data_IF_021266236956
#
_entry.id   IF_021266236956
#
_cell.length_a   1.000
_cell.length_b   1.000
_cell.length_c   1.000
_cell.angle_alpha   90.00
_cell.angle_beta   90.00
_cell.angle_gamma   90.00
#
_symmetry.space_group_name_H-M   'P 1'
#
loop_
_entity.id
_entity.type
_entity.pdbx_description
1 polymer ?
#
# COMPACT_ATOMS: atom_id res chain seq x y z
N UNK A 1 30.27 4.56 5.44
CA UNK A 1 30.08 4.54 7.17
C UNK A 1 28.90 5.26 7.39
N UNK A 2 28.07 4.41 8.24
CA UNK A 2 27.70 3.80 9.52
C UNK A 2 27.68 2.77 10.16
N UNK A 3 28.13 2.43 10.71
CA UNK A 3 28.66 1.07 11.31
C UNK A 3 26.95 0.64 12.12
N UNK A 4 26.47 -0.38 11.70
CA UNK A 4 25.37 -1.19 12.27
C UNK A 4 25.25 -2.05 13.72
N UNK A 5 25.41 -1.20 14.88
CA UNK A 5 25.63 -2.19 15.87
C UNK A 5 24.65 -3.37 15.91
N UNK A 6 25.09 -4.10 16.67
CA UNK A 6 24.59 -5.71 16.75
C UNK A 6 23.38 -5.15 18.22
N UNK A 7 22.18 -5.33 17.85
CA UNK A 7 21.23 -5.41 18.76
C UNK A 7 21.30 -7.01 19.64
N UNK A 8 21.39 -6.52 21.32
CA UNK A 8 21.22 -7.15 22.09
C UNK A 8 20.02 -8.13 22.06
N UNK A 9 20.00 -9.55 22.05
CA UNK A 9 18.88 -10.12 22.44
C UNK A 9 18.78 -10.60 23.85
N UNK A 10 17.60 -9.83 24.13
CA UNK A 10 17.19 -10.22 25.60
C UNK A 10 16.65 -11.81 26.39
N UNK A 11 17.25 -12.71 26.82
CA UNK A 11 16.59 -13.82 27.56
C UNK A 11 15.50 -13.87 28.02
N UNK A 12 14.48 -14.36 26.60
CA UNK A 12 13.45 -14.68 27.59
C UNK A 12 13.43 -15.91 28.28
N UNK A 13 13.25 -16.06 29.33
CA UNK A 13 12.85 -16.89 30.71
C UNK A 13 12.44 -18.35 30.19
N UNK A 14 13.36 -19.10 30.53
CA UNK A 14 13.56 -20.96 30.87
C UNK A 14 12.29 -20.96 31.27
N UNK A 15 11.35 -22.11 31.16
CA UNK A 15 10.21 -22.88 31.88
C UNK A 15 11.45 -23.71 33.18
N UNK A 16 11.33 -23.38 34.33
CA UNK A 16 11.33 -24.26 35.63
C UNK A 16 11.59 -26.26 35.62
N UNK A 17 12.04 -26.51 34.93
CA UNK A 17 12.17 -28.25 35.62
C UNK A 17 12.50 -28.79 36.59
N UNK A 18 11.93 -29.03 37.54
CA UNK A 18 11.89 -29.51 38.78
C UNK A 18 12.83 -30.83 38.55
N UNK A 19 13.83 -31.53 39.20
CA UNK A 19 13.87 -33.28 38.69
C UNK A 19 13.35 -34.05 39.90
N UNK A 20 12.41 -34.27 39.37
CA UNK A 20 11.68 -35.43 40.18
C UNK A 20 12.37 -36.57 40.05
N UNK A 21 13.18 -37.18 41.57
CA UNK A 21 14.11 -38.49 41.44
C UNK A 21 12.98 -39.39 41.38
N UNK A 22 12.28 -40.31 40.44
CA UNK A 22 11.85 -42.13 40.66
C UNK A 22 13.36 -42.94 40.10
N UNK A 23 13.27 -43.13 40.98
CA UNK A 23 14.22 -44.51 41.02
C UNK A 23 13.19 -45.66 40.67
N UNK A 24 13.15 -46.46 39.19
CA UNK A 24 12.87 -48.08 39.61
C UNK A 24 13.52 -48.66 38.76
N UNK A 25 13.69 -49.41 38.94
CA UNK A 25 14.47 -50.70 38.18
C UNK A 25 13.71 -51.54 37.41
N UNK A 26 14.99 -51.86 36.55
CA UNK A 26 14.20 -53.14 35.54
C UNK A 26 14.32 -52.78 33.70
N UNK A 27 14.08 -53.54 32.56
CA UNK A 27 14.35 -52.78 31.73
C UNK A 27 12.93 -53.69 30.71
N UNK A 28 13.23 -53.41 29.31
CA UNK A 28 12.45 -53.93 27.97
C UNK A 28 11.05 -54.05 28.20
N UNK A 29 9.83 -52.75 27.24
CA UNK A 29 9.48 -53.53 26.36
C UNK A 29 8.32 -52.26 25.76
N UNK A 30 8.92 -51.96 23.95
CA UNK A 30 8.02 -51.43 23.12
C UNK A 30 7.01 -50.53 23.50
N UNK A 31 7.12 -49.38 23.15
CA UNK A 31 5.91 -48.62 23.53
C UNK A 31 5.28 -48.32 21.66
N UNK A 32 4.33 -48.73 22.01
CA UNK A 32 3.21 -48.50 20.30
C UNK A 32 2.02 -47.30 20.40
N UNK A 33 2.20 -46.61 20.09
CA UNK A 33 1.70 -45.24 20.20
C UNK A 33 0.36 -45.08 18.95
N UNK A 34 -0.65 -45.32 19.43
CA UNK A 34 -1.66 -45.14 18.41
C UNK A 34 -1.54 -43.66 17.71
N UNK A 35 -0.98 -43.51 16.47
CA UNK A 35 -1.17 -42.19 15.50
C UNK A 35 -2.92 -41.45 15.44
N UNK A 36 -3.44 -40.88 16.38
CA UNK A 36 -4.38 -39.84 15.66
C UNK A 36 -4.24 -38.53 15.98
N UNK A 37 -3.18 -37.87 14.86
CA UNK A 37 -2.65 -36.38 14.65
C UNK A 37 -4.24 -35.89 13.97
N UNK A 38 -4.34 -34.67 15.15
CA UNK A 38 -5.38 -33.82 14.49
C UNK A 38 -4.69 -33.23 13.30
N UNK A 39 -5.71 -32.94 12.03
CA UNK A 39 -5.52 -32.80 11.11
C UNK A 39 -5.27 -31.02 10.93
N UNK A 40 -3.47 -30.65 11.24
CA UNK A 40 -2.70 -29.42 10.65
C UNK A 40 -2.98 -28.85 9.55
N UNK A 41 -3.97 -28.13 9.31
CA UNK A 41 -4.12 -27.67 7.80
C UNK A 41 -2.82 -26.31 7.38
N UNK A 42 -1.89 -26.93 6.92
CA UNK A 42 -0.39 -26.01 6.75
C UNK A 42 -1.24 -25.10 6.00
N UNK A 43 -1.31 -23.70 7.26
CA UNK A 43 -1.26 -22.31 6.77
C UNK A 43 0.01 -22.35 6.26
N UNK A 44 0.37 -22.06 5.04
CA UNK A 44 1.32 -21.67 3.96
C UNK A 44 1.21 -20.20 4.29
N UNK A 45 1.73 -19.79 5.39
CA UNK A 45 2.05 -18.23 5.59
C UNK A 45 2.84 -18.10 4.10
N UNK A 46 2.05 -17.21 3.40
CA UNK A 46 3.31 -17.03 2.16
C UNK A 46 4.13 -15.88 2.71
N UNK A 47 5.58 -16.38 2.32
CA UNK A 47 6.73 -15.46 2.64
C UNK A 47 6.15 -14.36 2.12
N UNK A 48 6.57 -12.90 2.75
CA UNK A 48 6.67 -11.90 1.93
C UNK A 48 7.68 -11.71 1.00
N UNK A 49 7.66 -11.99 -0.22
CA UNK A 49 8.60 -11.86 -1.40
C UNK A 49 9.15 -10.33 -0.79
N UNK A 50 10.51 -10.37 -1.30
CA UNK A 50 11.06 -9.10 -1.05
C UNK A 50 11.22 -8.14 -2.27
N UNK A 51 9.64 -8.06 -2.70
CA UNK A 51 9.44 -7.39 -4.19
C UNK A 51 7.32 -7.32 -3.51
N UNK A 52 7.60 -7.60 -2.23
CA UNK A 52 6.13 -6.98 -2.05
C UNK A 52 6.11 -6.12 -1.41
N UNK A 53 5.07 -4.91 -1.15
CA UNK A 53 5.33 -3.62 -0.94
C UNK A 53 5.34 -3.16 0.77
N UNK A 54 6.22 -2.60 1.46
CA UNK A 54 6.00 -2.24 2.78
C UNK A 54 4.48 -2.46 3.26
N UNK A 55 3.71 -3.38 4.09
CA UNK A 55 2.33 -3.26 5.05
C UNK A 55 2.26 -1.69 5.19
N UNK A 56 1.32 -1.44 4.81
CA UNK A 56 0.49 0.10 4.96
C UNK A 56 1.08 0.70 6.21
N UNK A 57 1.17 -0.09 7.45
CA UNK A 57 1.78 0.89 8.70
C UNK A 57 3.10 1.21 8.67
N UNK A 58 3.77 0.89 7.68
CA UNK A 58 5.31 1.11 7.56
C UNK A 58 5.95 2.45 6.44
N UNK A 59 4.63 2.77 5.83
CA UNK A 59 4.93 3.84 4.87
C UNK A 59 4.78 5.14 5.48
N UNK A 60 6.04 5.59 5.74
CA UNK A 60 6.31 7.13 6.23
C UNK A 60 4.80 8.21 6.21
N UNK A 61 4.43 9.09 7.01
CA UNK A 61 3.85 9.94 7.20
C UNK A 61 4.12 11.06 5.63
N UNK A 62 4.70 11.24 4.73
CA UNK A 62 4.75 11.47 3.40
C UNK A 62 4.05 10.68 2.43
N UNK A 63 3.40 9.36 2.71
CA UNK A 63 2.82 8.66 1.55
C UNK A 63 1.31 8.68 1.57
N UNK A 64 0.93 9.52 2.63
CA UNK A 64 -0.72 9.49 2.70
C UNK A 64 -1.35 10.90 1.56
N UNK A 65 -2.12 10.48 0.84
CA UNK A 65 -2.65 11.52 -0.39
C UNK A 65 -3.54 13.03 0.13
N UNK A 66 -3.58 12.86 1.58
CA UNK A 66 -4.04 14.14 2.20
C UNK A 66 -2.95 14.17 3.15
N UNK A 67 -3.25 15.77 3.36
CA UNK A 67 -2.66 16.62 4.31
C UNK A 67 -3.09 16.74 5.65
N UNK A 68 -2.55 16.99 6.64
CA UNK A 68 -3.71 16.87 8.01
C UNK A 68 -4.48 17.60 8.17
N UNK A 69 -5.11 18.36 7.42
CA UNK A 69 -5.97 19.11 7.26
C UNK A 69 -7.42 18.48 5.78
N UNK A 70 -6.90 17.72 5.71
CA UNK A 70 -7.58 16.90 4.89
C UNK A 70 -7.60 16.89 3.35
N UNK A 71 -7.12 18.20 3.22
CA UNK A 71 -6.58 18.74 1.78
C UNK A 71 -5.41 17.77 0.68
N UNK A 72 -6.33 17.31 -0.37
CA UNK A 72 -5.85 16.46 -1.52
C UNK A 72 -4.23 17.22 -1.58
N UNK A 73 -3.23 15.84 -1.42
CA UNK A 73 -2.04 16.78 -2.04
C UNK A 73 -1.48 15.98 -3.39
N UNK A 74 -1.24 16.51 -4.27
CA UNK A 74 -1.39 15.93 -5.93
C UNK A 74 0.31 15.63 -5.83
N UNK A 75 0.64 14.50 -5.09
CA UNK A 75 2.12 13.97 -5.61
C UNK A 75 2.10 13.30 -6.97
N UNK A 76 3.34 13.18 -7.26
CA UNK A 76 2.80 12.51 -8.88
C UNK A 76 2.34 10.89 -8.77
N UNK A 77 2.92 9.97 -7.62
CA UNK A 77 2.27 8.75 -7.32
C UNK A 77 0.37 8.92 -7.04
N UNK A 78 0.06 9.88 -6.37
CA UNK A 78 -1.54 10.21 -6.46
C UNK A 78 -2.08 10.36 -7.73
N UNK A 79 -0.85 11.69 -8.19
CA UNK A 79 -1.95 12.09 -9.72
C UNK A 79 -1.90 10.69 -10.80
N UNK A 80 -0.73 9.87 -10.64
CA UNK A 80 -0.59 8.84 -11.19
C UNK A 80 -1.81 8.02 -10.99
N UNK A 81 -2.11 7.38 -9.80
CA UNK A 81 -2.86 6.33 -9.33
C UNK A 81 -4.45 7.23 -9.78
N UNK A 82 -4.55 8.14 -9.70
CA UNK A 82 -6.37 8.85 -10.09
C UNK A 82 -6.02 9.28 -11.54
N UNK A 83 -4.85 8.99 -12.34
CA UNK A 83 -4.91 9.03 -13.86
C UNK A 83 -5.92 9.08 -14.70
N UNK A 84 -6.88 7.88 -14.80
CA UNK A 84 -7.84 7.16 -15.38
C UNK A 84 -8.87 7.66 -14.91
N UNK A 85 -9.51 8.52 -13.61
CA UNK A 85 -10.58 9.44 -13.28
C UNK A 85 -10.20 10.49 -14.09
N UNK A 86 -9.04 11.24 -13.80
CA UNK A 86 -8.53 12.23 -14.25
C UNK A 86 -8.74 12.74 -16.08
N UNK A 87 -9.09 11.55 -16.21
CA UNK A 87 -9.09 11.49 -17.89
C UNK A 87 -10.34 11.43 -18.48
N UNK A 88 -11.21 10.95 -17.76
CA UNK A 88 -12.44 10.87 -17.92
C UNK A 88 -12.66 12.30 -17.43
N UNK A 89 -13.27 12.43 -16.13
CA UNK A 89 -13.55 13.56 -15.37
C UNK A 89 -13.27 14.93 -15.57
N UNK A 90 -12.12 15.33 -15.76
CA UNK A 90 -11.21 16.61 -16.23
C UNK A 90 -11.31 16.36 -17.96
N UNK A 91 -11.53 15.85 -18.42
CA UNK A 91 -11.20 15.67 -19.90
C UNK A 91 -11.78 17.66 -20.62
N UNK A 92 -12.83 17.75 -20.06
CA UNK A 92 -12.95 19.03 -21.03
C UNK A 92 -12.16 20.08 -20.25
N UNK A 93 -11.88 20.40 -19.31
CA UNK A 93 -11.07 21.38 -18.66
C UNK A 93 -9.44 20.97 -19.37
N UNK A 94 -8.77 19.63 -19.45
CA UNK A 94 -7.75 19.36 -20.06
C UNK A 94 -7.45 19.71 -21.36
N UNK A 95 -8.53 19.56 -22.29
CA UNK A 95 -8.33 19.31 -23.33
C UNK A 95 -8.85 21.30 -23.97
N UNK A 96 -9.29 21.94 -23.60
CA UNK A 96 -9.39 23.25 -23.36
C UNK A 96 -7.73 23.90 -23.55
N UNK A 97 -7.34 23.07 -21.68
CA UNK A 97 -6.16 23.86 -21.76
C UNK A 97 -4.93 23.40 -22.87
N UNK A 98 -5.00 22.45 -23.67
CA UNK A 98 -4.28 21.87 -24.32
C UNK A 98 -4.51 22.43 -25.69
N UNK A 99 -5.83 22.88 -26.20
CA UNK A 99 -5.72 23.60 -27.12
C UNK A 99 -5.62 24.86 -27.13
N UNK A 100 -5.32 25.39 -26.12
CA UNK A 100 -4.96 26.73 -25.83
C UNK A 100 -3.25 26.92 -26.10
N UNK A 101 -2.19 25.76 -25.79
CA UNK A 101 -1.25 25.75 -25.15
C UNK A 101 -0.90 25.43 -27.10
N UNK A 102 -1.24 24.81 -27.81
CA UNK A 102 -1.39 24.34 -29.16
C UNK A 102 -1.52 25.60 -30.13
N UNK A 103 -2.53 26.77 -29.74
CA UNK A 103 -2.76 28.20 -30.58
C UNK A 103 -1.41 28.88 -29.75
N UNK A 104 -0.99 29.24 -28.62
CA UNK A 104 -0.27 30.02 -28.27
C UNK A 104 0.92 29.08 -27.52
N UNK A 105 2.18 29.29 -27.12
CA UNK A 105 2.67 28.34 -26.34
C UNK A 105 3.10 29.74 -25.00
N UNK A 106 2.96 30.91 -25.64
CA UNK A 106 2.90 31.35 -24.38
C UNK A 106 1.95 31.53 -22.93
N UNK A 107 2.85 31.07 -21.48
CA UNK A 107 1.98 30.83 -20.68
C UNK A 107 0.99 31.69 -19.97
N UNK A 108 1.24 32.97 -19.81
CA UNK A 108 0.02 33.73 -19.32
C UNK A 108 -0.89 33.79 -20.19
N UNK A 109 -1.15 33.43 -21.43
CA UNK A 109 -2.06 33.37 -22.36
C UNK A 109 -3.46 32.40 -22.09
N UNK A 110 -2.42 31.04 -21.00
CA UNK A 110 -3.41 30.06 -20.75
C UNK A 110 -3.68 29.69 -19.45
N UNK A 111 -3.22 30.67 -18.52
CA UNK A 111 -3.27 30.30 -17.21
C UNK A 111 -4.46 30.09 -16.46
N UNK A 112 -5.51 30.89 -16.97
CA UNK A 112 -6.61 31.12 -16.43
C UNK A 112 -7.72 29.40 -16.89
N UNK A 113 -7.17 29.05 -17.71
CA UNK A 113 -7.54 27.27 -18.24
C UNK A 113 -6.78 26.58 -17.54
N UNK A 114 -5.74 26.48 -17.41
CA UNK A 114 -4.71 25.81 -15.91
C UNK A 114 -5.05 25.87 -14.73
N UNK A 115 -5.89 27.16 -14.29
CA UNK A 115 -6.53 26.83 -12.81
C UNK A 115 -7.54 26.21 -12.84
N UNK A 116 -8.75 26.19 -14.00
CA UNK A 116 -9.51 25.34 -14.09
C UNK A 116 -9.44 23.38 -14.17
N UNK A 117 -8.26 23.52 -14.77
CA UNK A 117 -7.81 22.01 -14.68
C UNK A 117 -7.10 21.92 -13.09
N UNK A 118 -6.82 22.71 -12.57
CA UNK A 118 -5.95 22.21 -11.02
C UNK A 118 -7.50 21.97 -10.09
N UNK A 119 -8.31 23.21 -10.41
CA UNK A 119 -9.67 23.14 -9.63
C UNK A 119 -10.05 21.97 -9.93
N UNK A 120 -10.33 21.10 -11.13
CA UNK A 120 -11.09 20.14 -11.47
C UNK A 120 -10.50 19.17 -10.58
N UNK A 121 -9.12 18.85 -10.62
CA UNK A 121 -7.88 17.80 -10.28
C UNK A 121 -8.09 17.21 -8.73
N UNK A 122 -7.80 18.56 -8.19
CA UNK A 122 -8.02 18.82 -6.53
C UNK A 122 -9.53 18.14 -6.32
N UNK A 123 -10.83 19.13 -7.06
CA UNK A 123 -12.20 18.15 -6.29
C UNK A 123 -12.11 16.99 -6.22
N UNK A 124 -11.48 16.37 -7.39
CA UNK A 124 -11.42 15.14 -8.07
C UNK A 124 -10.93 14.25 -7.21
N UNK A 125 -9.45 14.52 -6.52
CA UNK A 125 -8.58 13.54 -5.71
C UNK A 125 -9.07 14.36 -4.33
N UNK A 126 -9.58 15.27 -4.02
CA UNK A 126 -10.53 15.18 -2.41
C UNK A 126 -12.12 14.30 -2.46
N UNK A 127 -12.97 13.67 -3.42
CA UNK A 127 -13.89 13.08 -3.74
C UNK A 127 -13.52 12.00 -3.74
N UNK A 128 -12.32 11.27 -4.55
CA UNK A 128 -11.95 9.82 -4.35
C UNK A 128 -11.42 9.30 -3.11
N UNK A 129 -11.05 10.77 -2.42
CA UNK A 129 -9.96 10.29 -0.73
C UNK A 129 -11.53 9.94 0.02
N UNK A 130 -12.47 10.90 -0.27
CA UNK A 130 -13.99 10.30 0.88
C UNK A 130 -14.76 9.23 0.29
N UNK A 131 -14.42 8.77 -1.19
CA UNK A 131 -15.47 7.89 -1.07
C UNK A 131 -14.71 6.35 -0.96
N UNK A 132 -13.47 6.15 -1.51
CA UNK A 132 -12.64 4.89 -1.13
C UNK A 132 -11.65 5.45 -1.06
N UNK A 133 -11.19 5.28 0.32
CA UNK A 133 -9.81 6.06 1.18
C UNK A 133 -8.52 5.14 1.47
N UNK A 134 -9.23 4.14 1.64
CA UNK A 134 -8.10 3.13 1.95
C UNK A 134 -7.37 2.44 0.61
N UNK A 135 -8.24 2.25 -0.45
CA UNK A 135 -8.13 1.86 -2.07
C UNK A 135 -7.05 2.32 -2.45
N UNK A 136 -7.44 3.92 -2.46
CA UNK A 136 -6.62 5.04 -3.12
C UNK A 136 -5.14 5.29 -2.39
N UNK A 137 -5.36 4.95 -1.01
CA UNK A 137 -4.00 4.96 -0.07
C UNK A 137 -3.06 3.70 -0.61
N UNK A 138 -3.67 2.41 -0.55
CA UNK A 138 -2.75 1.76 -1.27
C UNK A 138 -2.04 1.45 -2.23
N UNK A 139 -3.22 2.18 -3.09
CA UNK A 139 -2.65 2.05 -4.50
C UNK A 139 -1.81 3.63 -4.81
N UNK A 140 -2.15 4.85 -4.36
CA UNK A 140 -1.01 5.71 -4.23
C UNK A 140 0.32 5.76 -3.69
N UNK A 141 0.44 4.44 -2.40
CA UNK A 141 1.42 3.87 -1.40
C UNK A 141 1.99 3.10 -2.53
N UNK A 142 1.84 2.19 -3.21
CA UNK A 142 2.30 1.26 -4.47
C UNK A 142 3.07 2.17 -5.34
N UNK A 143 2.27 2.86 -5.56
CA UNK A 143 2.99 4.10 -7.02
C UNK A 143 4.18 4.61 -6.52
N UNK A 144 3.75 5.19 -4.90
CA UNK A 144 5.03 5.83 -4.26
C UNK A 144 6.47 5.04 -4.32
N UNK A 145 6.09 3.50 -4.02
CA UNK A 145 7.18 2.70 -3.58
C UNK A 145 8.06 2.09 -5.08
N UNK A 146 6.97 1.98 -6.43
CA UNK A 146 7.38 1.70 -7.23
C UNK A 146 7.53 2.73 -8.22
N UNK A 147 7.67 3.82 -8.24
CA UNK A 147 8.15 4.99 -8.51
C UNK A 147 6.93 5.16 -10.35
N UNK A 148 5.79 5.18 -9.84
CA UNK A 148 4.67 5.23 -10.60
C UNK A 148 4.90 3.93 -11.84
N UNK A 149 5.48 2.62 -11.61
CA UNK A 149 5.01 1.39 -12.23
C UNK A 149 4.19 0.88 -12.01
N UNK A 150 3.50 0.59 -13.17
CA UNK A 150 2.07 0.43 -13.14
C UNK A 150 2.07 -1.11 -12.88
N UNK A 151 3.39 -2.04 -13.63
CA UNK A 151 3.04 -3.91 -13.45
C UNK A 151 2.89 -4.20 -12.38
N UNK A 152 3.93 -4.07 -11.15
CA UNK A 152 4.08 -3.63 -9.83
C UNK A 152 2.41 -3.81 -8.75
N UNK A 153 1.49 -2.80 -9.30
CA UNK A 153 0.58 -2.07 -8.73
C UNK A 153 -0.56 -2.70 -9.11
N UNK A 154 -0.58 -3.62 -9.93
CA UNK A 154 -2.11 -4.07 -10.69
C UNK A 154 -3.07 -4.70 -9.76
N UNK A 155 -2.80 -5.29 -8.29
CA UNK A 155 -3.68 -5.39 -7.69
C UNK A 155 -4.23 -4.68 -6.64
N UNK A 156 -3.39 -4.04 -6.23
CA UNK A 156 -3.80 -2.67 -5.82
C UNK A 156 -5.14 -1.97 -6.65
N UNK A 157 -4.64 -1.29 -7.85
CA UNK A 157 -4.71 -0.73 -9.12
C UNK A 157 -6.76 -1.51 -9.31
N UNK A 158 -6.83 -2.68 -9.51
CA UNK A 158 -8.24 -3.12 -9.37
C UNK A 158 -8.85 -3.25 -8.29
N UNK A 159 -8.48 -3.52 -7.09
CA UNK A 159 -9.09 -3.01 -5.75
C UNK A 159 -9.80 -1.79 -5.72
N UNK A 160 -8.91 -0.74 -6.22
CA UNK A 160 -9.15 0.81 -6.22
C UNK A 160 -10.24 1.22 -7.43
N UNK A 161 -10.37 0.33 -8.57
CA UNK A 161 -11.13 0.49 -9.59
C UNK A 161 -12.22 -0.53 -9.18
N UNK A 162 -12.35 -1.58 -8.61
CA UNK A 162 -13.61 -2.32 -8.00
C UNK A 162 -14.73 -1.21 -6.90
N UNK A 163 -13.84 -0.51 -6.21
CA UNK A 163 -14.26 0.09 -5.07
C UNK A 163 -14.70 1.37 -5.39
N UNK A 164 -13.67 2.05 -6.40
CA UNK A 164 -14.37 3.45 -6.84
C UNK A 164 -14.28 3.43 -8.44
N UNK A 165 -15.45 2.97 -9.34
CA UNK A 165 -15.83 2.97 -10.05
C UNK A 165 -15.56 4.13 -11.21
N UNK A 166 -15.16 4.27 -12.10
CA UNK A 166 -15.26 5.68 -12.96
C UNK A 166 -16.90 5.74 -13.58
N UNK A 167 -17.10 6.75 -13.09
CA UNK A 167 -18.52 7.09 -13.62
C UNK A 167 -18.35 8.06 -14.85
N UNK A 168 -19.02 7.43 -16.42
CA UNK A 168 -18.81 8.74 -17.00
C UNK A 168 -19.57 9.71 -16.53
#
# INVERSE_FOLDING_TARGET
SPRREPRTLKPTKSPLCLPLSISFPFPLLVWVCPSRFPHLHPQISKARSPRDPPAPAAMSTSSTPVDASGEPIPTSSVLMAASKHIAVRCRPENVAFLNCKKKDPNPDKCLEKGRQVTRCVLSLLKELHQKCPKEMDAYAGCMYYYTNEFDFCRKEQQAFEEACPISE
#
